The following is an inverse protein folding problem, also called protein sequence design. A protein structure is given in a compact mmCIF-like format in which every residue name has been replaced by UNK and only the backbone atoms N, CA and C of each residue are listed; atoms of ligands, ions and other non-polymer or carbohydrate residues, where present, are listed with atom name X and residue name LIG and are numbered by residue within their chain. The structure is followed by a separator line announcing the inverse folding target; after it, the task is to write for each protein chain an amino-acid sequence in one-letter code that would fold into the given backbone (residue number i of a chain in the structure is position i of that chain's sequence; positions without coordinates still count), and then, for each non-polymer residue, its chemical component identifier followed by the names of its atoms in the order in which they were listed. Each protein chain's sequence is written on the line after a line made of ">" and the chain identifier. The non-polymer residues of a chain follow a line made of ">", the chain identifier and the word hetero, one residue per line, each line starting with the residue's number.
data_IF_471487784535
#
_entry.id   IF_471487784535
#
_cell.length_a   1.000
_cell.length_b   1.000
_cell.length_c   1.000
_cell.angle_alpha   90.00
_cell.angle_beta   90.00
_cell.angle_gamma   90.00
#
_symmetry.space_group_name_H-M   'P 1'
#
loop_
_entity.id
_entity.type
_entity.pdbx_description
1 polymer ?
#
# COMPACT_ATOMS: atom_id res chain seq x y z
N UNK A 1 -18.66 5.40 -18.86
CA UNK A 1 -19.25 3.98 -18.77
C UNK A 1 -19.61 4.41 -17.09
N UNK A 2 -20.23 4.62 -16.51
CA UNK A 2 -20.61 4.11 -14.56
C UNK A 2 -21.07 3.23 -14.01
N UNK A 3 -20.10 2.71 -13.47
CA UNK A 3 -19.66 1.15 -12.62
C UNK A 3 -21.31 1.28 -11.78
N UNK A 4 -21.69 0.06 -11.75
CA UNK A 4 -22.69 0.25 -10.70
C UNK A 4 -22.16 0.40 -9.18
N UNK A 5 -22.30 1.17 -8.11
CA UNK A 5 -22.11 1.17 -6.59
C UNK A 5 -22.83 0.69 -5.80
N UNK A 6 -22.63 -0.07 -5.19
CA UNK A 6 -23.27 -0.70 -4.55
C UNK A 6 -22.16 -1.03 -3.32
N UNK A 7 -21.40 -0.36 -2.76
CA UNK A 7 -20.66 -0.75 -1.59
C UNK A 7 -21.52 -0.07 -0.76
N UNK A 8 -22.25 -0.55 0.27
CA UNK A 8 -22.50 -0.03 1.65
C UNK A 8 -21.59 1.52 1.84
N UNK A 9 -21.95 2.07 2.10
CA UNK A 9 -20.76 3.59 2.58
C UNK A 9 -20.23 2.79 4.13
N UNK A 10 -19.03 2.76 3.58
CA UNK A 10 -18.12 2.36 4.68
C UNK A 10 -18.52 3.85 5.42
N UNK A 11 -18.57 2.95 7.33
CA UNK A 11 -18.41 3.89 8.23
C UNK A 11 -17.64 5.29 8.42
N UNK A 12 -18.18 6.48 8.67
CA UNK A 12 -17.70 7.63 8.42
C UNK A 12 -16.05 7.98 9.29
N UNK A 13 -15.86 6.90 9.84
CA UNK A 13 -14.59 6.70 11.00
C UNK A 13 -14.07 5.54 11.75
N UNK A 14 -13.11 5.54 12.55
CA UNK A 14 -12.78 4.46 13.14
C UNK A 14 -13.95 4.36 14.13
N UNK A 15 -14.02 2.82 14.32
CA UNK A 15 -15.01 2.38 14.98
C UNK A 15 -13.80 2.47 16.54
N UNK A 16 -14.44 2.77 17.77
CA UNK A 16 -13.63 1.94 19.16
C UNK A 16 -12.76 1.19 19.20
N UNK A 17 -13.25 -0.21 18.51
CA UNK A 17 -12.81 -1.31 18.30
C UNK A 17 -11.54 -1.34 17.13
N UNK A 18 -11.59 -0.36 16.44
CA UNK A 18 -10.47 -0.21 15.47
C UNK A 18 -9.33 0.68 16.10
N UNK A 19 -10.07 1.54 16.93
CA UNK A 19 -9.38 2.75 17.77
C UNK A 19 -8.48 1.95 18.41
N UNK A 20 -8.57 1.17 19.45
CA UNK A 20 -8.37 0.22 20.18
C UNK A 20 -7.35 -0.68 19.29
N UNK A 21 -7.42 -1.17 18.67
CA UNK A 21 -6.55 -2.38 17.46
C UNK A 21 -5.72 -1.16 17.21
N UNK A 22 -5.56 -0.33 16.54
CA UNK A 22 -4.26 0.53 16.29
C UNK A 22 -3.68 0.94 17.06
N UNK A 23 -4.32 1.53 18.48
CA UNK A 23 -3.70 2.01 19.30
C UNK A 23 -2.22 0.70 19.82
N UNK A 24 -3.27 -0.37 19.96
CA UNK A 24 -2.30 -1.48 20.35
C UNK A 24 -1.08 -2.10 19.53
N UNK A 25 -1.52 -2.67 18.39
CA UNK A 25 -0.95 -3.37 17.21
C UNK A 25 0.00 -2.37 15.96
N UNK A 26 -0.50 -1.30 16.01
CA UNK A 26 0.41 0.07 15.05
C UNK A 26 -0.80 -0.05 13.47
N UNK A 27 -1.69 -1.01 14.00
CA UNK A 27 -2.06 -1.13 12.31
C UNK A 27 -3.27 -1.90 11.89
N UNK A 28 -4.18 -1.68 10.91
CA UNK A 28 -5.57 -2.02 10.82
C UNK A 28 -5.45 -2.93 9.28
N UNK A 29 -6.22 -4.02 9.53
CA UNK A 29 -6.28 -5.04 8.21
C UNK A 29 -8.29 -4.60 7.74
N UNK A 30 -8.36 -4.13 6.57
CA UNK A 30 -9.92 -3.80 6.01
C UNK A 30 -10.05 -4.65 4.75
N UNK A 31 -10.60 -5.97 5.13
CA UNK A 31 -11.43 -6.72 4.12
C UNK A 31 -12.54 -5.86 3.37
N UNK A 32 -12.36 -5.84 1.98
CA UNK A 32 -13.03 -5.56 1.06
C UNK A 32 -13.00 -4.04 0.64
N UNK A 33 -12.08 -3.44 1.21
CA UNK A 33 -11.58 -1.77 1.08
C UNK A 33 -12.09 -1.58 -0.76
N UNK A 34 -11.85 -2.53 -1.57
CA UNK A 34 -11.87 -2.71 -3.00
C UNK A 34 -12.66 -3.48 -3.08
N UNK A 35 -13.62 -3.27 -4.55
CA UNK A 35 -14.51 -4.87 -4.93
C UNK A 35 -13.67 -5.65 -5.62
N UNK A 36 -13.58 -6.49 -5.91
CA UNK A 36 -13.02 -7.35 -7.34
C UNK A 36 -13.30 -6.82 -9.06
N UNK A 37 -13.82 -5.64 -8.87
CA UNK A 37 -13.93 -5.08 -10.16
C UNK A 37 -12.88 -3.93 -10.04
N UNK A 38 -12.86 -3.55 -8.76
CA UNK A 38 -11.95 -2.06 -8.80
C UNK A 38 -10.62 -2.70 -8.70
N UNK A 39 -10.42 -3.81 -7.74
CA UNK A 39 -8.97 -4.68 -7.90
C UNK A 39 -8.79 -4.66 -9.67
N UNK A 40 -9.23 -5.35 -9.77
CA UNK A 40 -9.00 -5.90 -11.60
C UNK A 40 -8.46 -4.68 -12.26
N UNK A 41 -9.07 -3.64 -12.40
CA UNK A 41 -8.92 -2.04 -12.56
C UNK A 41 -7.77 -1.19 -12.38
N UNK A 42 -7.26 -1.80 -11.02
CA UNK A 42 -6.02 -1.40 -10.83
C UNK A 42 -4.61 -2.28 -10.64
N UNK A 43 -5.05 -3.81 -10.57
CA UNK A 43 -4.07 -4.55 -11.38
C UNK A 43 -3.85 -3.90 -12.72
N UNK A 44 -4.51 -3.52 -13.68
CA UNK A 44 -4.70 -3.53 -15.42
C UNK A 44 -3.37 -1.80 -15.44
N UNK A 45 -3.66 -1.20 -14.33
CA UNK A 45 -2.73 0.06 -14.07
C UNK A 45 -1.54 -0.19 -13.57
N UNK A 46 -1.34 -1.47 -12.52
CA UNK A 46 -0.01 -1.91 -12.27
C UNK A 46 0.37 -2.48 -13.13
N UNK A 47 -0.11 -3.18 -14.20
CA UNK A 47 0.81 -3.99 -15.30
C UNK A 47 0.83 -3.29 -16.10
N UNK A 48 0.29 -2.04 -16.54
CA UNK A 48 1.26 -0.84 -17.32
C UNK A 48 2.38 -0.24 -16.87
N UNK A 49 2.50 0.05 -15.57
CA UNK A 49 3.24 0.44 -14.77
C UNK A 49 4.52 -0.71 -15.17
N UNK A 50 3.98 -1.67 -14.42
CA UNK A 50 5.13 -2.76 -14.98
C UNK A 50 5.74 -3.01 -16.24
N UNK A 51 4.88 -3.42 -16.88
CA UNK A 51 5.45 -3.56 -18.77
C UNK A 51 6.53 -1.84 -19.03
N UNK A 52 6.11 -0.98 -18.61
CA UNK A 52 7.48 0.38 -19.31
C UNK A 52 8.90 -0.05 -18.05
N UNK A 53 8.26 -0.13 -17.18
CA UNK A 53 9.42 -0.30 -15.99
C UNK A 53 10.52 -1.59 -16.59
N UNK A 54 9.63 -2.58 -16.88
CA UNK A 54 10.89 -3.76 -17.04
C UNK A 54 11.53 -3.39 -18.44
N UNK A 55 10.69 -2.95 -19.74
CA UNK A 55 11.02 -2.25 -21.11
C UNK A 55 12.10 -1.01 -20.76
N UNK A 56 12.31 -0.22 -19.87
CA UNK A 56 12.72 0.55 -19.27
C UNK A 56 14.29 0.56 -18.97
N UNK A 57 14.19 -0.54 -18.15
CA UNK A 57 15.29 -0.96 -17.74
C UNK A 57 15.94 -2.49 -17.87
N UNK A 58 15.31 -3.11 -19.07
CA UNK A 58 15.70 -4.43 -19.73
C UNK A 58 15.35 -5.62 -18.51
N UNK A 59 14.39 -5.17 -18.17
CA UNK A 59 14.03 -6.95 -16.64
C UNK A 59 13.81 -7.62 -17.50
N UNK A 60 14.39 -9.18 -16.81
CA UNK A 60 13.38 -10.12 -17.02
C UNK A 60 12.43 -10.10 -16.21
N UNK A 61 11.59 -11.51 -17.20
CA UNK A 61 10.02 -11.34 -16.36
C UNK A 61 10.43 -12.27 -14.95
N UNK A 62 11.25 -12.01 -14.53
CA UNK A 62 11.15 -12.59 -12.86
C UNK A 62 11.86 -11.52 -12.02
N UNK A 63 12.21 -10.51 -12.74
CA UNK A 63 12.68 -9.48 -11.55
C UNK A 63 11.53 -9.32 -11.04
N UNK A 64 11.44 -8.42 -9.61
CA UNK A 64 11.10 -8.11 -8.80
C UNK A 64 11.23 -6.61 -9.20
N UNK A 65 10.15 -5.97 -9.48
CA UNK A 65 9.69 -4.19 -9.89
C UNK A 65 9.18 -3.59 -8.69
N UNK A 66 10.05 -2.58 -8.29
CA UNK A 66 9.40 -1.30 -7.69
C UNK A 66 9.66 -0.16 -8.03
N UNK A 67 8.42 0.52 -8.39
CA UNK A 67 8.69 1.93 -8.55
C UNK A 67 8.29 2.55 -7.35
N UNK A 68 8.77 3.91 -7.42
CA UNK A 68 9.00 5.14 -6.56
C UNK A 68 8.03 6.02 -7.29
N UNK A 69 7.56 7.00 -6.74
CA UNK A 69 6.49 8.05 -6.93
C UNK A 69 5.41 7.41 -8.19
N UNK A 70 5.12 6.54 -7.85
CA UNK A 70 3.86 5.72 -9.29
C UNK A 70 3.04 6.78 -9.82
N UNK A 71 2.32 7.24 -8.59
CA UNK A 71 1.35 7.96 -9.51
C UNK A 71 2.10 9.35 -10.18
N UNK A 72 2.87 10.02 -10.48
CA UNK A 72 4.18 10.33 -11.11
C UNK A 72 4.33 10.35 -12.34
N UNK A 73 4.48 8.91 -12.26
CA UNK A 73 5.11 7.84 -13.60
C UNK A 73 3.93 7.74 -14.94
N UNK A 74 3.94 8.30 -16.16
CA UNK A 74 3.26 8.40 -17.31
C UNK A 74 2.13 7.01 -16.55
N UNK A 75 1.06 7.20 -16.96
CA UNK A 75 -0.59 6.44 -16.69
C UNK A 75 -0.18 5.98 -15.17
N UNK A 76 0.47 6.45 -14.51
CA UNK A 76 0.53 6.63 -13.06
C UNK A 76 -0.89 7.46 -12.07
N UNK A 77 -1.24 8.29 -12.92
CA UNK A 77 -2.17 8.93 -12.27
C UNK A 77 -3.60 8.44 -12.36
N UNK A 78 -4.10 7.40 -12.82
CA UNK A 78 -5.03 6.17 -12.17
C UNK A 78 -4.81 5.64 -11.36
N UNK A 79 -3.87 5.82 -10.31
CA UNK A 79 -3.77 5.84 -8.87
C UNK A 79 -4.17 6.45 -8.23
N UNK A 80 -4.18 7.84 -8.22
CA UNK A 80 -4.80 9.15 -7.38
C UNK A 80 -6.20 8.69 -6.83
N UNK A 81 -6.89 7.87 -7.33
CA UNK A 81 -8.18 7.84 -6.40
C UNK A 81 -7.98 6.93 -5.22
N UNK A 82 -6.64 6.19 -5.13
CA UNK A 82 -6.21 5.56 -3.89
C UNK A 82 -6.00 6.36 -2.78
N UNK A 83 -5.69 7.83 -3.00
CA UNK A 83 -5.05 8.46 -1.99
C UNK A 83 -6.37 9.16 -0.89
N UNK A 84 -7.25 9.14 -1.46
CA UNK A 84 -8.64 9.60 -0.75
C UNK A 84 -9.56 8.89 -0.55
N UNK A 85 -9.17 7.29 -1.15
CA UNK A 85 -10.34 6.16 -1.02
C UNK A 85 -11.17 6.37 0.25
N UNK A 86 -12.39 6.28 -0.01
CA UNK A 86 -13.29 6.48 0.93
C UNK A 86 -13.51 5.47 1.80
N UNK A 87 -12.80 4.23 1.87
CA UNK A 87 -12.34 3.55 2.54
C UNK A 87 -11.48 2.88 3.69
N UNK A 88 -10.55 3.74 3.20
CA UNK A 88 -9.03 4.43 3.99
C UNK A 88 -8.96 5.79 4.57
N UNK A 89 -9.21 6.24 3.44
CA UNK A 89 -9.11 8.15 4.19
C UNK A 89 -9.61 8.57 5.36
N UNK A 90 -10.76 8.35 5.40
CA UNK A 90 -11.52 8.39 6.45
C UNK A 90 -10.89 8.05 7.82
N UNK A 91 -10.20 7.37 8.06
CA UNK A 91 -9.54 5.97 9.07
C UNK A 91 -8.67 6.88 9.01
N UNK A 92 -7.40 7.11 8.00
CA UNK A 92 -6.36 7.96 7.87
C UNK A 92 -6.36 8.94 8.71
N UNK A 93 -7.15 10.17 8.34
CA UNK A 93 -8.08 11.41 8.87
C UNK A 93 -8.27 11.58 10.60
N UNK A 94 -9.14 10.74 10.98
CA UNK A 94 -9.21 10.16 12.67
C UNK A 94 -7.60 9.99 13.02
N UNK A 95 -6.71 9.31 12.14
CA UNK A 95 -5.69 9.10 12.86
C UNK A 95 -4.60 10.03 12.90
N UNK A 96 -4.50 10.61 11.91
CA UNK A 96 -3.16 11.39 11.98
C UNK A 96 -3.84 13.17 12.14
N UNK A 97 -4.75 13.19 11.54
CA UNK A 97 -5.91 14.22 12.27
C UNK A 97 -5.60 15.37 11.03
N UNK A 98 -5.19 16.82 11.04
CA UNK A 98 -5.28 17.36 9.48
C UNK A 98 -4.05 17.95 8.95
N UNK A 99 -4.29 18.32 7.66
CA UNK A 99 -3.00 18.46 6.99
C UNK A 99 -1.98 17.71 6.62
N UNK A 100 -2.52 16.10 5.81
CA UNK A 100 -2.01 15.37 5.61
C UNK A 100 -1.63 15.51 4.28
N UNK A 101 -0.15 15.06 3.55
CA UNK A 101 0.35 15.11 2.44
C UNK A 101 0.94 13.72 2.03
N UNK A 102 1.01 13.68 0.32
CA UNK A 102 1.43 12.34 -0.15
C UNK A 102 3.49 12.69 0.25
N UNK A 103 3.83 11.90 0.71
CA UNK A 103 5.21 11.96 1.02
C UNK A 103 6.18 10.88 -0.26
N UNK A 104 5.18 10.00 -0.44
CA UNK A 104 5.57 9.00 -1.79
C UNK A 104 4.44 8.13 -2.18
N UNK A 105 4.96 7.66 -3.48
CA UNK A 105 4.02 6.13 -3.70
C UNK A 105 4.52 5.60 -4.35
N UNK A 106 4.20 4.11 -3.99
CA UNK A 106 5.17 3.11 -4.27
C UNK A 106 4.54 2.38 -5.05
N UNK A 107 4.82 1.13 -6.25
CA UNK A 107 3.79 0.22 -6.85
C UNK A 107 5.15 -0.90 -6.46
N UNK A 108 5.13 -1.99 -6.47
CA UNK A 108 5.96 -3.06 -5.73
C UNK A 108 5.14 -4.39 -6.36
N UNK A 109 5.68 -5.17 -7.68
CA UNK A 109 5.49 -6.59 -7.95
C UNK A 109 6.40 -7.22 -7.93
N UNK A 110 5.69 -8.00 -7.03
CA UNK A 110 6.65 -9.27 -6.85
C UNK A 110 6.69 -10.47 -7.65
N UNK A 111 7.04 -10.96 -8.50
CA UNK A 111 7.27 -12.23 -9.25
C UNK A 111 7.82 -13.18 -8.61
N UNK A 112 7.39 -14.40 -9.06
CA UNK A 112 8.22 -15.78 -8.63
C UNK A 112 9.26 -15.76 -8.09
N UNK A 113 9.96 -16.25 -7.35
CA UNK A 113 11.35 -16.10 -7.77
C UNK A 113 11.94 -17.70 -7.45
N UNK A 114 12.27 -18.14 -8.95
CA UNK A 114 12.15 -20.04 -8.87
C UNK A 114 13.69 -20.31 -8.42
N UNK A 115 14.36 -19.61 -8.22
CA UNK A 115 15.56 -20.30 -7.21
C UNK A 115 16.12 -19.15 -6.11
N UNK A 116 15.45 -19.12 -5.52
CA UNK A 116 15.42 -18.03 -4.18
C UNK A 116 15.54 -19.03 -2.72
N UNK A 117 16.64 -19.07 -2.38
CA UNK A 117 16.94 -19.70 -1.37
C UNK A 117 16.36 -19.10 -0.23
N UNK A 118 15.76 -19.91 1.42
CA UNK A 118 15.06 -19.85 2.07
C UNK A 118 15.75 -18.54 2.88
N UNK A 119 16.78 -18.31 2.62
CA UNK A 119 17.74 -17.28 3.58
C UNK A 119 17.77 -16.39 2.69
N UNK A 120 17.28 -16.33 1.95
CA UNK A 120 17.03 -14.81 1.19
C UNK A 120 16.13 -13.55 1.59
N UNK A 121 16.86 -12.89 2.44
CA UNK A 121 15.81 -11.64 3.33
C UNK A 121 15.57 -10.48 1.91
N UNK A 122 14.04 -10.31 1.76
CA UNK A 122 13.64 -9.18 1.41
C UNK A 122 13.60 -8.11 2.22
N UNK A 123 14.39 -6.49 2.26
CA UNK A 123 14.52 -5.38 2.97
C UNK A 123 14.52 -6.12 4.54
N UNK A 124 15.69 -5.99 5.22
CA UNK A 124 15.75 -6.00 6.65
C UNK A 124 14.41 -5.59 7.73
N UNK A 125 13.92 -6.31 8.28
CA UNK A 125 13.23 -5.45 9.51
C UNK A 125 13.80 -4.18 9.91
N UNK A 126 13.03 -2.81 9.47
CA UNK A 126 13.02 -1.76 9.74
C UNK A 126 11.55 -0.86 9.91
N UNK A 127 12.19 0.16 10.52
CA UNK A 127 10.71 1.26 10.81
C UNK A 127 10.67 2.22 9.19
N UNK A 128 9.24 2.15 8.84
CA UNK A 128 9.73 2.94 8.11
C UNK A 128 9.27 4.50 8.21
N UNK A 129 10.73 5.77 7.74
CA UNK A 129 10.67 7.06 8.20
C UNK A 129 12.15 7.73 7.56
N UNK A 130 12.55 8.23 8.36
CA UNK A 130 13.78 8.86 8.06
C UNK A 130 15.01 8.16 8.78
N UNK A 131 15.73 8.04 7.98
CA UNK A 131 17.27 7.07 8.57
C UNK A 131 17.83 8.61 9.55
N UNK A 132 18.07 8.23 10.71
CA UNK A 132 18.33 7.43 11.65
C UNK A 132 17.07 6.55 12.27
N UNK A 133 16.14 7.55 12.18
CA UNK A 133 14.36 7.78 12.66
C UNK A 133 13.54 8.53 12.40
N UNK A 134 12.56 8.75 13.06
CA UNK A 134 11.94 9.84 13.60
C UNK A 134 12.17 10.57 15.08
N UNK A 135 11.75 11.48 15.41
CA UNK A 135 12.04 11.74 16.81
C UNK A 135 11.28 11.51 18.06
N UNK A 136 11.60 10.94 19.21
CA UNK A 136 10.67 10.82 20.09
C UNK A 136 10.38 11.44 21.32
N UNK A 137 9.49 11.36 22.07
CA UNK A 137 9.26 12.32 23.13
C UNK A 137 8.74 11.21 24.20
N UNK A 138 9.63 11.82 25.40
CA UNK A 138 9.43 10.67 26.41
C UNK A 138 9.54 9.11 25.50
N UNK A 139 10.16 8.88 24.68
CA UNK A 139 10.14 7.50 24.58
C UNK A 139 9.24 7.09 23.66
N UNK A 140 8.49 7.97 23.21
CA UNK A 140 7.28 7.54 22.29
C UNK A 140 7.44 8.44 20.87
N UNK A 141 7.01 7.83 19.69
CA UNK A 141 7.16 8.20 18.22
C UNK A 141 5.85 8.90 18.39
N UNK A 142 5.80 9.94 18.14
CA UNK A 142 4.70 10.53 16.91
C UNK A 142 4.36 10.28 15.69
N UNK A 143 2.98 9.95 15.70
CA UNK A 143 2.34 9.82 14.46
C UNK A 143 2.71 11.07 13.36
N UNK A 144 3.79 10.95 12.75
CA UNK A 144 4.23 11.69 11.68
C UNK A 144 3.85 11.15 9.84
N UNK A 145 3.80 9.98 10.57
CA UNK A 145 3.81 8.80 8.93
C UNK A 145 3.15 7.64 9.02
N UNK A 146 2.53 7.51 8.22
CA UNK A 146 1.22 6.01 7.68
C UNK A 146 1.60 6.14 6.07
N UNK A 147 0.91 4.36 5.94
CA UNK A 147 1.10 4.38 4.31
C UNK A 147 -0.64 3.65 4.77
N UNK A 148 -0.87 3.28 3.51
CA UNK A 148 -2.22 2.84 3.32
C UNK A 148 -1.30 1.71 1.89
N UNK A 149 -1.89 0.42 2.27
CA UNK A 149 -1.27 -0.45 1.42
C UNK A 149 -2.57 -1.11 0.61
N UNK A 150 -2.83 -1.13 -0.20
CA UNK A 150 -3.89 -1.55 -1.55
C UNK A 150 -2.94 -3.49 -1.66
N UNK A 151 -3.50 -4.28 -1.18
CA UNK A 151 -3.10 -5.81 -1.95
C UNK A 151 -3.77 -6.31 -3.10
N UNK A 152 -3.12 -6.07 -4.35
CA UNK A 152 -3.43 -6.36 -5.20
C UNK A 152 -4.22 -7.48 -5.71
N UNK A 153 -3.04 -8.61 -5.21
CA UNK A 153 -2.69 -9.66 -5.72
C UNK A 153 -3.55 -11.36 -3.93
N UNK A 154 -3.63 -12.00 -4.12
CA UNK A 154 -3.73 -12.79 -2.75
C UNK A 154 -2.36 -13.18 -2.24
N UNK A 155 -2.65 -12.79 -0.97
CA UNK A 155 -1.05 -12.76 0.12
C UNK A 155 -1.66 -13.85 0.74
N UNK A 156 -2.46 -14.67 1.18
CA UNK A 156 -3.08 -15.05 2.25
C UNK A 156 -2.51 -16.83 2.70
N UNK A 157 -1.30 -16.63 2.21
CA UNK A 157 -0.56 -18.21 2.38
C UNK A 157 1.05 -17.84 1.76
N UNK A 158 1.64 -18.31 2.42
CA UNK A 158 3.54 -18.13 2.19
C UNK A 158 4.11 -18.15 0.92
N UNK A 159 4.89 -17.82 0.36
CA UNK A 159 5.21 -17.16 -0.78
C UNK A 159 4.65 -16.92 -1.76
N UNK A 160 3.75 -16.05 -1.42
CA UNK A 160 3.01 -14.96 -1.99
C UNK A 160 2.97 -13.53 -2.12
N UNK A 161 4.65 -13.15 -1.56
CA UNK A 161 5.43 -11.81 -1.65
C UNK A 161 4.79 -11.36 -0.56
N UNK A 162 4.11 -11.65 0.11
CA UNK A 162 3.51 -11.43 1.54
C UNK A 162 4.75 -10.92 2.27
N UNK A 163 4.36 -9.42 2.94
CA UNK A 163 4.71 -9.08 4.29
C UNK A 163 5.54 -10.12 5.13
N UNK A 164 6.74 -9.94 5.55
CA UNK A 164 7.42 -11.03 6.55
C UNK A 164 7.71 -10.56 7.29
#
# INVERSE_FOLDING_TARGET
>A
MTLPSTLTAPPAGLTPAQREAFDRDGFLVLPGALTPEQVAHFIGVVDGLDAEERSRRDLDSFATVEIRNAIARPGGEALLPLLDWPATFPLLAEILGWNIQLTTSHVFVRTPNLGEQTSFKAIDWHADGPNPSFPTIGGVSPRLYAKIGYFLTDLSAPDRGNLR
#
